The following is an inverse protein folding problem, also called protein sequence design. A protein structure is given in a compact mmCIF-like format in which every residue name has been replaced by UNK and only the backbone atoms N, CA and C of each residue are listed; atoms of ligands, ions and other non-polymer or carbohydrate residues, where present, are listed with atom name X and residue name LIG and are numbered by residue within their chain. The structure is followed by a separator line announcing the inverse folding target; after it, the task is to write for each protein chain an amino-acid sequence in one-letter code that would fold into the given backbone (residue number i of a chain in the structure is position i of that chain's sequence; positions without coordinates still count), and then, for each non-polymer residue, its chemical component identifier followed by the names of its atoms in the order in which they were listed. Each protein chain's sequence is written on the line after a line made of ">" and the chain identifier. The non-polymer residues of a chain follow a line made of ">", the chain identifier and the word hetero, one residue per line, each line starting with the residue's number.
data_IF_755103703240
#
_entry.id   IF_755103703240
#
_cell.length_a   1.000
_cell.length_b   1.000
_cell.length_c   1.000
_cell.angle_alpha   90.00
_cell.angle_beta   90.00
_cell.angle_gamma   90.00
#
_symmetry.space_group_name_H-M   'P 1'
#
loop_
_entity.id
_entity.type
_entity.pdbx_description
1 polymer ?
#
# COMPACT_ATOMS: atom_id res chain seq x y z
N UNK A 1 14.49 -22.60 13.45
CA UNK A 1 14.00 -21.36 14.33
C UNK A 1 14.30 -21.64 15.93
N UNK A 2 14.92 -20.77 16.79
CA UNK A 2 15.85 -20.66 17.60
C UNK A 2 14.95 -21.13 18.60
N UNK A 3 15.90 -21.59 19.63
CA UNK A 3 14.24 -21.74 21.35
C UNK A 3 14.55 -20.45 21.86
N UNK A 4 15.55 -19.23 20.98
CA UNK A 4 14.92 -17.91 21.76
C UNK A 4 13.51 -17.47 21.16
N UNK A 5 13.32 -17.47 19.96
CA UNK A 5 12.07 -16.91 19.30
C UNK A 5 10.86 -17.78 19.72
N UNK A 6 10.79 -18.58 20.48
CA UNK A 6 9.57 -20.00 20.87
C UNK A 6 9.56 -19.47 22.56
N UNK A 7 10.64 -18.67 23.38
CA UNK A 7 10.63 -18.25 24.62
C UNK A 7 9.90 -16.83 24.55
N UNK A 8 10.46 -16.12 23.40
CA UNK A 8 9.98 -14.75 23.45
C UNK A 8 7.92 -14.37 22.79
N UNK A 9 7.88 -15.72 22.32
CA UNK A 9 6.55 -15.31 21.48
C UNK A 9 5.21 -15.94 22.81
N UNK A 10 6.13 -16.79 23.40
CA UNK A 10 5.10 -17.28 25.16
C UNK A 10 5.47 -16.16 25.78
N UNK A 11 6.40 -15.71 26.37
CA UNK A 11 5.95 -14.44 26.66
C UNK A 11 5.13 -12.98 26.29
N UNK A 12 5.06 -12.92 24.73
CA UNK A 12 4.03 -11.76 24.86
C UNK A 12 2.96 -12.55 24.78
N UNK A 13 2.22 -13.83 24.67
CA UNK A 13 1.03 -14.15 24.67
C UNK A 13 0.57 -14.05 26.37
N UNK A 14 1.54 -14.83 26.97
CA UNK A 14 1.53 -14.40 28.68
C UNK A 14 1.05 -13.05 28.99
N UNK A 15 1.77 -12.26 28.49
CA UNK A 15 1.50 -10.36 28.94
C UNK A 15 0.19 -10.03 28.19
N UNK A 16 -0.02 -10.86 26.98
CA UNK A 16 -1.51 -10.30 26.27
C UNK A 16 -2.62 -10.54 27.29
N UNK A 17 -2.48 -12.03 27.60
CA UNK A 17 -3.80 -12.51 28.47
C UNK A 17 -3.49 -11.53 29.54
N UNK A 18 -1.95 -11.70 30.60
CA UNK A 18 -2.44 -10.69 31.80
C UNK A 18 -3.01 -9.27 31.52
N UNK A 19 -2.99 -8.66 30.73
CA UNK A 19 -3.97 -7.24 30.54
C UNK A 19 -4.81 -7.37 30.11
N UNK A 20 -5.39 -7.81 29.03
CA UNK A 20 -6.85 -8.72 28.86
C UNK A 20 -7.49 -8.77 30.40
N UNK A 21 -6.93 -9.71 31.13
CA UNK A 21 -7.29 -9.99 32.56
C UNK A 21 -7.34 -8.63 33.93
N UNK A 22 -6.08 -7.92 33.71
CA UNK A 22 -6.34 -6.79 34.21
C UNK A 22 -7.26 -5.77 34.09
N UNK A 23 -7.69 -5.43 32.80
CA UNK A 23 -8.84 -4.74 32.26
C UNK A 23 -10.00 -4.95 32.72
N UNK A 24 -10.04 -6.47 32.22
CA UNK A 24 -11.42 -6.78 32.39
C UNK A 24 -11.64 -7.01 33.90
N UNK A 25 -11.03 -6.68 34.77
CA UNK A 25 -11.52 -6.34 36.06
C UNK A 25 -11.39 -5.05 36.77
N UNK A 26 -11.17 -4.08 36.12
CA UNK A 26 -11.43 -2.60 36.31
C UNK A 26 -13.58 -2.44 35.92
N UNK A 27 -14.15 -2.76 37.04
CA UNK A 27 -15.75 -2.60 37.38
C UNK A 27 -15.55 -0.83 37.84
N UNK A 28 -14.83 0.19 37.09
CA UNK A 28 -15.90 1.78 37.24
C UNK A 28 -16.75 1.95 37.05
N UNK A 29 -18.13 1.25 37.28
CA UNK A 29 -19.31 1.64 37.30
C UNK A 29 -19.95 2.51 38.25
N UNK A 30 -18.88 3.86 38.85
CA UNK A 30 -19.23 4.24 39.79
C UNK A 30 -19.98 5.55 39.15
N UNK A 31 -21.25 5.70 39.36
CA UNK A 31 -22.28 6.80 39.34
C UNK A 31 -22.40 7.31 37.68
N UNK A 32 -23.07 6.57 36.90
CA UNK A 32 -23.83 6.94 35.21
C UNK A 32 -23.98 8.25 35.91
N UNK A 33 -23.98 9.24 36.44
CA UNK A 33 -24.92 10.41 36.81
C UNK A 33 -24.08 11.77 36.33
N UNK A 34 -23.86 12.11 34.94
CA UNK A 34 -23.29 13.11 34.20
C UNK A 34 -23.81 14.69 34.94
N UNK A 35 -22.65 14.84 35.57
CA UNK A 35 -22.97 16.43 35.78
C UNK A 35 -22.96 16.94 34.45
N UNK A 36 -23.94 18.13 34.34
CA UNK A 36 -23.62 18.80 33.44
C UNK A 36 -23.01 19.60 33.58
N UNK A 37 -22.14 20.47 32.71
CA UNK A 37 -21.12 21.40 32.98
C UNK A 37 -22.24 23.06 33.27
N UNK A 38 -21.55 23.84 33.70
CA UNK A 38 -22.01 25.18 34.59
C UNK A 38 -22.28 25.62 32.68
N UNK A 39 -21.68 25.51 31.92
CA UNK A 39 -21.70 26.39 30.30
C UNK A 39 -23.04 26.09 30.11
N UNK A 40 -23.19 24.69 30.21
CA UNK A 40 -23.99 24.00 29.44
C UNK A 40 -25.81 24.19 30.07
N UNK A 41 -25.03 24.41 31.07
CA UNK A 41 -26.77 24.94 32.14
C UNK A 41 -26.66 26.25 32.27
N UNK A 42 -25.82 26.98 31.35
CA UNK A 42 -26.46 29.00 31.20
C UNK A 42 -26.76 28.81 29.40
N UNK A 43 -26.14 27.76 28.57
CA UNK A 43 -26.49 28.08 27.16
C UNK A 43 -28.23 27.67 27.36
N UNK A 44 -28.65 26.44 28.29
CA UNK A 44 -29.57 25.94 27.74
C UNK A 44 -30.62 26.94 28.80
N UNK A 45 -30.21 27.68 29.42
CA UNK A 45 -30.86 29.20 29.81
C UNK A 45 -31.09 29.82 29.43
N UNK A 46 -30.20 30.62 28.52
CA UNK A 46 -29.99 32.12 27.71
C UNK A 46 -31.29 30.90 26.67
N UNK A 47 -31.17 29.99 25.76
CA UNK A 47 -32.09 29.56 24.98
C UNK A 47 -33.74 29.62 25.13
N UNK A 48 -33.74 28.86 26.51
CA UNK A 48 -35.49 29.47 26.89
C UNK A 48 -35.71 30.94 27.21
N UNK A 49 -34.58 32.02 27.58
CA UNK A 49 -34.68 33.02 27.70
C UNK A 49 -35.71 33.70 25.81
N UNK A 50 -34.55 33.49 25.08
CA UNK A 50 -34.70 33.89 23.60
C UNK A 50 -36.17 33.17 23.20
N UNK A 51 -36.38 32.13 23.27
CA UNK A 51 -37.58 31.91 23.26
C UNK A 51 -38.55 32.18 23.26
N UNK A 52 -38.52 32.40 24.90
CA UNK A 52 -39.56 33.55 25.48
C UNK A 52 -40.26 35.08 25.09
N UNK A 53 -39.45 35.56 23.99
CA UNK A 53 -39.59 36.79 23.25
C UNK A 53 -39.66 36.47 21.97
N UNK A 54 -39.74 35.25 21.27
CA UNK A 54 -40.24 34.82 20.21
C UNK A 54 -41.39 34.52 20.05
N UNK A 55 -42.03 33.97 21.08
CA UNK A 55 -43.19 33.25 20.93
C UNK A 55 -44.62 34.33 22.00
N UNK A 56 -45.27 35.25 20.73
CA UNK A 56 -45.39 36.13 21.15
C UNK A 56 -47.03 35.90 20.35
N UNK A 57 -47.15 34.86 19.70
CA UNK A 57 -48.44 34.55 18.19
C UNK A 57 -48.49 32.89 18.18
N UNK A 58 -48.07 32.12 19.35
CA UNK A 58 -48.21 30.96 19.01
C UNK A 58 -48.66 30.02 20.43
N UNK A 59 -49.67 29.03 20.30
CA UNK A 59 -49.58 27.88 21.50
C UNK A 59 -48.33 27.23 21.98
N UNK A 60 -48.45 27.50 23.25
CA UNK A 60 -46.83 27.41 23.82
C UNK A 60 -47.10 25.41 23.72
N UNK A 61 -45.94 24.31 23.76
CA UNK A 61 -45.83 23.29 23.51
C UNK A 61 -45.95 22.65 25.12
N UNK A 62 -46.40 23.60 26.18
CA UNK A 62 -46.82 23.25 27.64
C UNK A 62 -48.53 23.15 27.61
N UNK A 63 -48.83 24.16 26.68
CA UNK A 63 -50.72 24.15 26.58
C UNK A 63 -50.94 23.04 26.01
N UNK A 64 -50.23 22.06 25.03
CA UNK A 64 -50.24 21.27 23.91
C UNK A 64 -50.65 20.02 24.94
N UNK A 65 -48.95 19.87 26.23
CA UNK A 65 -49.42 18.70 27.10
C UNK A 65 -50.39 19.10 28.13
N UNK A 66 -50.40 20.12 28.57
CA UNK A 66 -51.88 20.73 29.20
C UNK A 66 -53.06 20.05 29.12
N UNK A 67 -53.38 19.82 27.90
CA UNK A 67 -54.55 19.68 27.31
C UNK A 67 -54.57 18.42 26.85
N UNK A 68 -53.24 17.98 26.50
CA UNK A 68 -53.45 16.49 26.18
C UNK A 68 -53.32 15.68 27.44
N UNK A 69 -52.69 16.13 28.74
CA UNK A 69 -52.91 15.34 30.18
C UNK A 69 -54.76 15.58 30.48
N UNK A 70 -55.40 16.57 30.00
CA UNK A 70 -56.61 16.87 30.22
C UNK A 70 -57.64 15.73 29.86
N UNK A 71 -57.44 15.75 28.13
CA UNK A 71 -58.07 14.80 27.58
C UNK A 71 -57.77 12.89 27.73
N UNK A 72 -56.52 12.62 29.02
CA UNK A 72 -56.53 11.49 29.40
C UNK A 72 -57.41 11.15 30.75
N UNK A 73 -58.74 12.09 30.46
CA UNK A 73 -59.40 12.31 32.03
C UNK A 73 -60.54 11.18 31.66
N UNK A 74 -60.35 9.66 31.26
CA UNK A 74 -60.74 8.74 31.70
C UNK A 74 -60.47 8.13 32.48
N UNK A 75 -61.83 7.76 33.39
CA UNK A 75 -61.53 7.57 34.40
C UNK A 75 -60.93 6.34 34.82
N UNK A 76 -59.51 6.35 35.51
CA UNK A 76 -58.77 5.09 35.99
C UNK A 76 -59.71 4.19 36.67
N UNK A 77 -60.36 3.03 36.64
CA UNK A 77 -60.47 2.42 37.34
C UNK A 77 -59.83 1.87 38.32
N UNK A 78 -59.80 1.89 39.56
CA UNK A 78 -58.94 1.35 40.74
C UNK A 78 -58.98 -0.40 40.68
N UNK A 79 -58.06 -1.01 39.96
CA UNK A 79 -57.96 -2.35 39.61
C UNK A 79 -57.27 -2.69 41.33
N UNK A 80 -57.81 -3.52 42.31
CA UNK A 80 -57.43 -3.71 43.37
C UNK A 80 -56.29 -4.02 43.70
N UNK A 81 -55.40 -3.32 44.63
CA UNK A 81 -53.63 -3.57 44.60
C UNK A 81 -53.91 -4.95 45.50
N UNK A 82 -53.54 -6.17 44.15
CA UNK A 82 -52.96 -7.38 44.75
C UNK A 82 -51.66 -6.62 45.23
N UNK A 83 -51.16 -7.54 46.67
CA UNK A 83 -49.94 -7.37 47.09
C UNK A 83 -48.82 -7.79 46.15
N UNK A 84 -47.73 -6.70 45.92
CA UNK A 84 -46.64 -7.29 44.64
C UNK A 84 -46.09 -8.50 44.63
N UNK A 85 -46.31 -9.55 44.62
CA UNK A 85 -45.62 -11.27 44.15
C UNK A 85 -44.42 -10.95 44.33
N UNK A 86 -43.58 -10.95 45.84
CA UNK A 86 -42.27 -11.36 45.96
C UNK A 86 -41.61 -12.26 44.96
N UNK A 87 -40.35 -11.87 43.52
CA UNK A 87 -40.02 -12.52 42.90
C UNK A 87 -39.17 -12.95 43.52
N UNK A 88 -39.50 -13.96 43.05
CA UNK A 88 -38.07 -15.33 43.18
C UNK A 88 -37.43 -15.97 41.70
N UNK A 89 -36.14 -15.45 42.30
CA UNK A 89 -35.43 -15.57 40.75
C UNK A 89 -35.89 -16.81 40.15
N UNK A 90 -35.93 -16.87 39.00
CA UNK A 90 -35.99 -18.45 38.05
C UNK A 90 -34.63 -18.98 38.51
N UNK A 91 -34.57 -20.01 38.26
CA UNK A 91 -33.69 -20.94 38.76
C UNK A 91 -32.61 -21.03 37.65
N UNK A 92 -31.24 -21.47 37.32
CA UNK A 92 -30.43 -21.59 36.26
C UNK A 92 -30.40 -22.13 35.20
N UNK A 93 -31.51 -23.02 35.85
CA UNK A 93 -31.56 -24.43 34.34
C UNK A 93 -32.41 -23.86 33.71
N UNK A 94 -33.67 -23.53 33.86
CA UNK A 94 -34.68 -22.53 32.95
C UNK A 94 -34.87 -21.40 32.47
N UNK A 95 -33.51 -20.28 33.05
CA UNK A 95 -33.00 -19.52 32.23
C UNK A 95 -32.28 -20.08 31.01
N UNK A 96 -31.63 -21.06 30.63
CA UNK A 96 -30.35 -21.87 29.67
C UNK A 96 -29.50 -20.55 29.35
N UNK A 97 -29.51 -19.92 28.55
CA UNK A 97 -28.65 -18.73 27.77
C UNK A 97 -29.39 -17.68 27.44
N UNK A 98 -28.97 -16.71 28.91
CA UNK A 98 -29.39 -15.00 28.89
C UNK A 98 -29.31 -14.45 27.41
N UNK A 99 -29.80 -13.52 27.20
CA UNK A 99 -29.88 -12.79 26.18
C UNK A 99 -28.65 -12.09 25.96
N UNK A 100 -27.86 -12.03 27.20
CA UNK A 100 -26.39 -11.00 27.47
C UNK A 100 -25.28 -12.25 27.51
N UNK A 101 -25.62 -13.44 27.44
CA UNK A 101 -24.66 -14.04 27.57
C UNK A 101 -24.36 -14.68 25.86
N UNK A 102 -25.40 -14.91 25.43
CA UNK A 102 -25.79 -15.05 23.92
C UNK A 102 -25.19 -14.16 23.20
N UNK A 103 -25.56 -13.13 23.92
CA UNK A 103 -24.18 -11.48 22.49
C UNK A 103 -23.45 -10.91 23.64
N UNK A 104 -23.08 -11.41 24.46
CA UNK A 104 -21.29 -11.09 24.96
C UNK A 104 -20.57 -12.77 24.56
N UNK A 105 -20.84 -13.58 24.00
CA UNK A 105 -20.54 -14.96 23.61
C UNK A 105 -20.18 -15.13 21.83
N UNK A 106 -21.46 -14.61 21.04
CA UNK A 106 -21.31 -14.29 20.26
C UNK A 106 -20.30 -13.01 19.46
N UNK A 107 -20.19 -11.56 20.65
CA UNK A 107 -19.92 -10.87 20.18
C UNK A 107 -18.01 -11.42 20.30
N UNK A 108 -17.76 -12.03 21.13
CA UNK A 108 -16.20 -12.52 21.93
C UNK A 108 -15.68 -13.70 20.62
N UNK A 109 -16.80 -14.21 20.44
CA UNK A 109 -16.76 -15.59 19.03
C UNK A 109 -16.24 -15.11 17.43
N UNK A 110 -17.55 -14.06 16.96
CA UNK A 110 -17.31 -13.33 15.98
C UNK A 110 -15.92 -12.61 15.78
N UNK A 111 -15.38 -11.82 16.77
CA UNK A 111 -13.96 -10.57 16.80
C UNK A 111 -12.72 -11.88 17.04
N UNK A 112 -13.08 -13.15 17.67
CA UNK A 112 -11.80 -14.03 18.04
C UNK A 112 -11.45 -14.46 16.62
N UNK A 113 -12.76 -14.89 16.06
CA UNK A 113 -12.68 -15.22 14.02
C UNK A 113 -11.43 -14.40 13.72
N UNK A 114 -12.32 -13.36 13.67
CA UNK A 114 -12.27 -12.08 12.52
C UNK A 114 -10.43 -12.00 12.48
N UNK A 115 -9.97 -11.83 13.81
CA UNK A 115 -8.61 -11.99 14.49
C UNK A 115 -7.90 -13.15 13.87
N UNK A 116 -8.33 -14.10 14.14
CA UNK A 116 -7.26 -15.69 13.88
C UNK A 116 -7.44 -15.60 12.36
N UNK A 117 -8.64 -15.33 11.44
CA UNK A 117 -8.30 -15.20 9.80
C UNK A 117 -7.73 -13.63 9.74
N UNK A 118 -7.53 -12.53 10.53
CA UNK A 118 -6.91 -11.60 9.86
C UNK A 118 -5.36 -12.36 9.85
N UNK A 119 -4.99 -12.80 11.45
CA UNK A 119 -4.01 -13.44 11.76
C UNK A 119 -3.23 -14.30 10.65
N UNK A 120 -4.25 -15.72 10.64
CA UNK A 120 -3.61 -16.60 9.57
C UNK A 120 -3.14 -16.40 8.14
N UNK A 121 -3.94 -15.27 7.64
CA UNK A 121 -3.52 -15.01 5.97
C UNK A 121 -2.95 -14.17 5.99
N UNK A 122 -3.01 -12.50 7.01
CA UNK A 122 -1.74 -11.70 7.06
C UNK A 122 -0.37 -11.56 7.17
N UNK A 123 -0.13 -12.58 8.36
CA UNK A 123 0.95 -13.24 9.03
C UNK A 123 1.81 -13.62 7.71
N UNK A 124 1.95 -14.81 7.51
CA UNK A 124 2.15 -15.79 6.45
C UNK A 124 2.56 -14.89 5.21
N UNK A 125 1.87 -13.97 4.60
CA UNK A 125 1.94 -12.92 3.59
C UNK A 125 2.91 -11.82 3.52
N UNK A 126 2.92 -11.53 4.83
CA UNK A 126 4.04 -10.01 5.26
C UNK A 126 5.41 -10.96 5.71
N UNK A 127 5.04 -11.70 6.34
CA UNK A 127 6.03 -12.60 7.12
C UNK A 127 7.02 -13.26 6.32
N UNK A 128 6.40 -14.05 5.37
CA UNK A 128 7.39 -14.57 4.39
C UNK A 128 7.76 -14.27 3.26
N UNK A 129 8.98 -14.14 2.99
CA UNK A 129 9.55 -13.23 1.16
C UNK A 129 8.83 -13.98 0.41
N UNK A 130 7.93 -13.53 -0.14
CA UNK A 130 7.74 -14.48 -1.49
C UNK A 130 8.63 -13.98 -2.43
N UNK A 131 9.20 -15.30 -2.79
CA UNK A 131 10.45 -15.12 -3.74
C UNK A 131 11.16 -13.93 -4.35
N UNK A 132 12.70 -13.87 -3.99
CA UNK A 132 13.41 -13.13 -3.99
C UNK A 132 13.78 -12.86 -5.42
N UNK A 133 13.24 -11.79 -5.99
CA UNK A 133 13.68 -11.53 -7.46
C UNK A 133 13.03 -10.15 -8.00
N UNK A 134 13.15 -9.02 -6.75
CA UNK A 134 12.14 -7.97 -7.02
C UNK A 134 14.00 -7.51 -7.71
N UNK A 135 13.86 -5.56 -8.29
CA UNK A 135 14.85 -5.20 -8.22
C UNK A 135 16.31 -4.66 -6.97
N UNK A 136 16.87 -5.10 -7.37
CA UNK A 136 17.95 -4.94 -6.82
C UNK A 136 18.64 -6.97 -6.72
N UNK A 137 18.30 -7.69 -7.36
CA UNK A 137 18.54 -8.52 -7.40
C UNK A 137 18.77 -9.23 -8.85
N UNK A 138 19.05 -10.78 -9.18
CA UNK A 138 19.89 -11.15 -10.23
C UNK A 138 18.32 -11.90 -10.97
N UNK A 139 18.13 -11.38 -12.04
CA UNK A 139 16.44 -11.08 -12.55
C UNK A 139 17.06 -12.21 -13.77
N UNK A 140 16.21 -13.19 -14.21
CA UNK A 140 16.10 -14.53 -15.34
C UNK A 140 15.36 -13.75 -16.03
N UNK A 141 15.72 -13.49 -17.40
CA UNK A 141 14.90 -12.63 -18.81
C UNK A 141 14.62 -13.21 -19.63
N UNK A 142 15.56 -14.90 -19.76
CA UNK A 142 14.86 -16.01 -20.86
C UNK A 142 15.88 -15.80 -22.00
N UNK A 143 15.81 -16.63 -22.85
CA UNK A 143 16.71 -17.03 -24.08
C UNK A 143 16.66 -15.58 -25.14
N UNK A 144 18.15 -15.05 -25.63
CA UNK A 144 18.37 -13.69 -26.54
C UNK A 144 17.49 -14.11 -27.29
N UNK A 145 17.38 -15.12 -28.36
CA UNK A 145 16.85 -15.24 -29.59
C UNK A 145 15.09 -14.60 -29.49
N UNK A 146 14.73 -15.18 -28.45
CA UNK A 146 13.03 -14.48 -28.15
C UNK A 146 12.97 -13.28 -27.56
N UNK A 147 14.11 -12.95 -26.92
CA UNK A 147 14.15 -11.16 -26.39
C UNK A 147 14.27 -10.56 -27.57
N UNK A 148 15.19 -10.77 -28.61
CA UNK A 148 15.40 -10.47 -29.68
C UNK A 148 13.91 -10.06 -30.76
N UNK A 149 13.33 -10.88 -30.75
CA UNK A 149 12.53 -11.26 -31.80
C UNK A 149 11.23 -10.25 -31.01
N UNK A 150 11.17 -10.26 -29.49
CA UNK A 150 10.34 -9.29 -28.56
C UNK A 150 10.32 -7.97 -28.90
N UNK A 151 11.70 -7.52 -28.72
CA UNK A 151 12.54 -5.72 -28.90
C UNK A 151 12.17 -5.64 -30.43
N UNK A 152 12.34 -6.18 -31.11
CA UNK A 152 12.46 -6.02 -33.10
C UNK A 152 10.71 -5.93 -33.04
N UNK A 153 10.21 -6.62 -32.45
CA UNK A 153 8.11 -6.97 -32.28
C UNK A 153 7.37 -5.38 -31.77
N UNK A 154 8.49 -4.85 -30.92
CA UNK A 154 8.39 -3.45 -30.28
C UNK A 154 8.59 -2.01 -30.34
N UNK A 155 8.91 -2.45 -32.09
CA UNK A 155 9.79 -1.48 -32.61
C UNK A 155 11.13 -0.99 -32.18
N UNK A 156 12.21 -1.88 -31.35
CA UNK A 156 13.37 -2.04 -31.05
C UNK A 156 13.78 -1.60 -29.58
N UNK A 157 12.31 -1.27 -28.67
CA UNK A 157 12.96 -1.01 -27.36
C UNK A 157 12.01 -1.75 -26.55
N UNK A 158 12.57 -3.02 -25.60
CA UNK A 158 11.52 -3.73 -25.21
C UNK A 158 11.53 -3.42 -23.20
N UNK A 159 10.20 -2.98 -22.98
CA UNK A 159 10.43 -2.85 -21.28
C UNK A 159 10.46 -3.88 -20.54
N UNK A 160 10.94 -3.77 -19.31
CA UNK A 160 11.24 -4.89 -18.21
C UNK A 160 10.16 -3.95 -16.97
N UNK A 161 9.46 -3.92 -16.31
CA UNK A 161 9.08 -3.38 -15.62
C UNK A 161 9.90 -3.79 -13.76
N UNK A 162 10.15 -5.50 -13.95
CA UNK A 162 10.47 -6.16 -12.88
C UNK A 162 12.20 -5.37 -12.53
N UNK A 163 12.67 -4.93 -13.58
CA UNK A 163 13.90 -4.63 -13.37
C UNK A 163 14.16 -3.16 -13.55
N UNK A 164 12.75 -2.39 -13.74
CA UNK A 164 12.85 -0.59 -14.40
C UNK A 164 14.30 -0.08 -15.52
N UNK A 165 13.78 -1.57 -16.36
CA UNK A 165 14.99 -1.43 -17.79
C UNK A 165 14.58 -1.07 -19.13
N UNK A 166 14.73 -1.12 -19.84
CA UNK A 166 14.80 -0.96 -20.95
C UNK A 166 16.12 -2.04 -21.54
N UNK A 167 15.28 -3.52 -22.57
CA UNK A 167 16.14 -3.91 -23.37
C UNK A 167 16.23 -3.39 -24.64
N UNK A 168 17.34 -3.68 -25.35
CA UNK A 168 17.49 -3.46 -26.57
C UNK A 168 18.78 -3.58 -27.07
N UNK A 169 18.60 -4.14 -28.70
CA UNK A 169 19.13 -4.59 -29.27
C UNK A 169 20.60 -3.92 -29.65
N UNK A 170 21.63 -4.73 -28.86
CA UNK A 170 23.19 -3.84 -29.43
C UNK A 170 24.02 -4.52 -31.06
N UNK A 171 23.89 -3.29 -31.60
CA UNK A 171 24.47 -3.83 -32.85
C UNK A 171 25.49 -4.09 -33.05
N UNK A 172 25.53 -5.94 -34.16
CA UNK A 172 26.74 -6.54 -34.10
C UNK A 172 28.16 -5.74 -34.98
N UNK A 173 27.81 -4.82 -35.51
CA UNK A 173 28.86 -3.78 -36.51
C UNK A 173 29.34 -2.97 -35.02
N UNK A 174 28.77 -2.71 -34.21
CA UNK A 174 29.49 -2.16 -33.03
C UNK A 174 29.93 -2.76 -32.00
N UNK A 175 30.19 -4.22 -32.52
CA UNK A 175 31.20 -4.59 -31.40
C UNK A 175 32.60 -4.56 -31.29
N UNK A 176 33.51 -4.19 -32.16
CA UNK A 176 34.75 -4.01 -32.01
C UNK A 176 35.18 -2.95 -31.51
N UNK A 177 34.23 -1.26 -31.36
CA UNK A 177 34.63 -0.15 -30.84
C UNK A 177 33.30 -0.89 -29.62
N UNK A 178 32.50 -1.04 -29.35
CA UNK A 178 31.64 -1.52 -27.97
C UNK A 178 32.81 -2.28 -27.34
N UNK A 179 33.69 -3.19 -27.31
CA UNK A 179 34.66 -3.94 -26.79
C UNK A 179 36.25 -3.01 -26.11
N UNK A 180 36.11 -1.77 -26.76
CA UNK A 180 37.13 -0.82 -26.44
C UNK A 180 36.74 0.10 -25.39
N UNK A 181 35.86 0.01 -25.61
CA UNK A 181 34.85 1.19 -24.34
C UNK A 181 34.30 0.18 -23.53
N UNK A 182 33.75 -0.58 -23.44
CA UNK A 182 32.76 -1.40 -22.41
C UNK A 182 33.23 -2.62 -22.32
N UNK A 183 34.36 -3.03 -23.11
CA UNK A 183 34.76 -4.69 -22.61
C UNK A 183 35.12 -4.84 -21.43
N UNK A 184 35.82 -4.17 -20.46
CA UNK A 184 35.93 -4.41 -18.85
C UNK A 184 34.86 -3.77 -17.99
N UNK A 185 33.59 -3.82 -18.66
CA UNK A 185 32.21 -3.77 -17.96
C UNK A 185 31.68 -4.89 -17.50
N UNK A 186 30.70 -4.97 -16.28
CA UNK A 186 30.15 -6.49 -16.10
C UNK A 186 29.23 -6.62 -17.06
N UNK A 187 28.22 -5.33 -18.16
CA UNK A 187 27.51 -5.22 -18.45
C UNK A 187 27.88 -5.84 -20.57
N UNK A 188 29.20 -5.79 -20.36
CA UNK A 188 30.23 -6.84 -21.80
C UNK A 188 29.02 -7.80 -22.11
N UNK A 189 28.81 -9.08 -21.59
CA UNK A 189 28.64 -10.74 -22.07
C UNK A 189 27.06 -10.46 -22.47
N UNK A 190 26.42 -9.86 -21.93
CA UNK A 190 25.27 -9.14 -22.74
C UNK A 190 25.25 -8.21 -24.21
N UNK A 191 26.03 -7.48 -23.92
CA UNK A 191 26.44 -6.61 -25.63
C UNK A 191 27.38 -7.25 -26.80
N UNK A 192 28.02 -8.40 -25.88
CA UNK A 192 28.70 -9.51 -27.05
C UNK A 192 27.77 -10.31 -27.91
N UNK A 193 26.96 -10.65 -26.58
CA UNK A 193 25.34 -11.36 -27.38
C UNK A 193 24.19 -10.97 -27.87
N UNK A 194 24.36 -9.68 -28.10
CA UNK A 194 23.54 -8.95 -29.00
C UNK A 194 22.29 -7.89 -27.98
N UNK A 195 22.38 -8.15 -26.89
CA UNK A 195 21.51 -7.53 -26.10
C UNK A 195 22.22 -6.25 -24.92
N UNK A 196 21.63 -5.13 -24.70
CA UNK A 196 21.73 -4.57 -23.53
C UNK A 196 20.87 -3.69 -22.59
N UNK A 197 21.15 -3.95 -21.47
CA UNK A 197 20.00 -3.56 -20.88
C UNK A 197 20.41 -2.33 -19.70
N UNK A 198 19.65 -1.73 -20.26
CA UNK A 198 19.75 -0.12 -19.59
C UNK A 198 18.91 -0.07 -18.63
N UNK A 199 19.22 1.56 -17.41
CA UNK A 199 18.86 1.49 -16.64
C UNK A 199 17.55 2.65 -16.81
N UNK A 200 16.42 2.73 -16.95
CA UNK A 200 15.36 3.74 -17.40
C UNK A 200 15.85 4.85 -16.58
N UNK A 201 16.22 5.16 -15.54
CA UNK A 201 16.61 6.03 -14.56
C UNK A 201 17.53 7.19 -15.63
N UNK A 202 17.16 8.30 -15.49
CA UNK A 202 17.90 9.63 -15.88
C UNK A 202 18.93 10.15 -15.07
N UNK A 203 20.47 10.46 -15.51
CA UNK A 203 21.80 10.05 -14.93
C UNK A 203 22.00 11.80 -14.56
N UNK A 204 20.90 12.79 -14.88
CA UNK A 204 20.57 14.05 -14.35
C UNK A 204 19.92 14.56 -12.83
N UNK A 205 18.79 14.17 -12.97
CA UNK A 205 18.11 14.32 -11.50
C UNK A 205 17.13 12.58 -11.31
N UNK A 206 16.94 11.98 -12.43
CA UNK A 206 16.59 10.27 -11.80
C UNK A 206 14.83 10.13 -12.49
N UNK A 207 14.68 11.36 -13.15
CA UNK A 207 13.63 10.94 -13.95
C UNK A 207 13.15 9.79 -14.68
N UNK A 208 12.21 9.23 -15.13
CA UNK A 208 12.29 7.99 -16.02
C UNK A 208 12.14 8.57 -17.07
N UNK A 209 13.61 7.97 -18.19
CA UNK A 209 13.28 8.33 -19.14
C UNK A 209 12.70 7.46 -20.34
N UNK A 210 11.62 7.89 -21.67
CA UNK A 210 10.89 6.99 -22.20
C UNK A 210 12.14 6.61 -23.52
N UNK A 211 11.49 6.07 -24.51
CA UNK A 211 12.25 5.77 -25.83
C UNK A 211 11.05 6.72 -26.83
N UNK A 212 11.79 7.05 -27.95
CA UNK A 212 10.91 7.84 -28.81
C UNK A 212 10.77 6.83 -30.03
N UNK A 213 9.75 6.92 -30.59
CA UNK A 213 9.62 5.74 -31.25
C UNK A 213 9.94 6.39 -32.58
N UNK A 214 9.57 7.47 -33.26
CA UNK A 214 10.49 8.45 -34.64
C UNK A 214 11.94 8.48 -34.22
N UNK A 215 12.65 9.03 -33.60
CA UNK A 215 13.93 9.10 -33.54
C UNK A 215 14.91 8.02 -33.23
N UNK A 216 14.13 6.93 -32.81
CA UNK A 216 14.77 5.81 -31.87
C UNK A 216 16.20 5.84 -31.26
N UNK A 217 15.67 7.15 -30.10
CA UNK A 217 16.25 7.34 -28.88
C UNK A 217 15.49 7.66 -28.05
N UNK A 218 15.73 7.36 -26.68
CA UNK A 218 15.72 8.16 -25.36
C UNK A 218 15.63 9.44 -24.91
N UNK A 219 14.69 10.01 -24.37
CA UNK A 219 14.54 11.42 -24.36
C UNK A 219 13.88 12.00 -22.89
N UNK A 220 14.34 11.90 -22.48
CA UNK A 220 14.07 12.55 -20.95
C UNK A 220 13.25 14.33 -21.15
N UNK A 221 11.67 14.12 -20.93
CA UNK A 221 10.86 14.52 -21.11
C UNK A 221 10.98 15.98 -19.42
N UNK A 222 11.78 15.76 -18.90
CA UNK A 222 12.09 16.96 -17.93
C UNK A 222 12.73 17.68 -18.03
N UNK A 223 13.74 17.32 -19.01
CA UNK A 223 14.79 18.57 -19.14
C UNK A 223 15.65 18.76 -20.46
N UNK A 224 15.16 17.62 -21.12
CA UNK A 224 15.82 17.03 -22.62
C UNK A 224 17.20 16.52 -22.76
N UNK A 225 16.98 15.81 -21.70
CA UNK A 225 18.25 14.91 -22.31
C UNK A 225 17.99 13.69 -22.72
N UNK A 226 19.28 13.69 -23.86
CA UNK A 226 19.02 12.85 -25.04
C UNK A 226 19.32 11.72 -25.18
N UNK A 227 19.70 10.41 -25.32
CA UNK A 227 20.43 9.07 -25.30
C UNK A 227 20.02 8.79 -26.37
N UNK A 228 21.21 7.84 -27.47
CA UNK A 228 20.74 7.15 -28.39
C UNK A 228 19.98 5.93 -28.18
N UNK A 229 19.73 5.11 -29.07
CA UNK A 229 19.41 3.82 -28.69
C UNK A 229 19.97 2.72 -27.99
N UNK A 230 21.52 2.90 -27.87
CA UNK A 230 22.34 1.95 -26.65
C UNK A 230 22.29 2.97 -25.58
N UNK A 231 21.77 4.14 -25.22
CA UNK A 231 21.89 4.82 -23.91
C UNK A 231 23.44 5.69 -24.03
N UNK A 232 23.79 5.78 -25.17
CA UNK A 232 25.08 6.85 -24.96
C UNK A 232 24.80 8.29 -25.15
N UNK A 233 24.75 8.96 -24.53
CA UNK A 233 24.67 10.64 -24.27
C UNK A 233 24.87 11.67 -25.96
N UNK A 234 23.56 12.05 -26.51
CA UNK A 234 23.28 13.05 -27.82
C UNK A 234 23.53 14.64 -27.20
N UNK A 235 22.37 14.68 -26.17
CA UNK A 235 22.01 15.94 -25.72
C UNK A 235 21.76 15.99 -24.33
N UNK A 236 21.62 17.33 -23.88
CA UNK A 236 20.71 17.79 -23.01
C UNK A 236 21.57 17.78 -21.55
N UNK A 237 21.67 18.08 -20.74
CA UNK A 237 22.07 18.59 -19.44
C UNK A 237 22.59 17.52 -18.30
N UNK A 238 22.19 15.98 -18.82
CA UNK A 238 22.57 14.97 -18.17
C UNK A 238 24.33 14.59 -18.26
N UNK A 239 25.23 14.43 -17.03
CA UNK A 239 26.60 14.75 -17.21
C UNK A 239 27.02 13.60 -18.43
N UNK A 240 26.51 12.08 -18.69
CA UNK A 240 26.93 11.10 -19.24
C UNK A 240 25.82 10.02 -19.63
N UNK A 241 26.32 9.42 -20.00
CA UNK A 241 25.40 8.53 -20.95
C UNK A 241 24.23 7.55 -19.84
N UNK A 242 23.39 6.61 -20.36
CA UNK A 242 22.56 5.93 -19.34
C UNK A 242 23.15 4.97 -18.54
N UNK A 243 23.10 4.56 -17.52
CA UNK A 243 23.20 3.50 -16.61
C UNK A 243 22.80 2.33 -16.69
N UNK A 244 23.62 1.19 -16.89
CA UNK A 244 23.43 -0.41 -17.46
C UNK A 244 23.25 -1.39 -16.34
N UNK A 245 23.02 -2.29 -16.65
CA UNK A 245 23.17 -3.37 -15.33
C UNK A 245 24.36 -4.35 -15.79
N UNK A 246 24.44 -5.14 -15.04
CA UNK A 246 25.69 -5.95 -15.06
C UNK A 246 24.84 -7.29 -16.07
N UNK A 247 25.62 -8.01 -16.53
CA UNK A 247 24.36 -8.95 -17.14
C UNK A 247 25.74 -10.44 -17.69
N UNK A 248 24.79 -11.46 -17.21
CA UNK A 248 25.46 -13.05 -17.41
C UNK A 248 24.71 -13.69 -18.92
N UNK A 249 25.44 -14.45 -19.59
CA UNK A 249 24.70 -15.39 -20.15
C UNK A 249 25.32 -15.98 -19.85
N UNK A 250 24.38 -17.34 -20.06
CA UNK A 250 24.62 -19.19 -19.72
C UNK A 250 25.22 -19.48 -21.32
N UNK A 251 25.17 -20.45 -21.26
CA UNK A 251 25.34 -21.07 -22.28
C UNK A 251 24.83 -21.87 -22.82
N UNK A 252 23.54 -22.07 -22.81
CA UNK A 252 21.84 -22.10 -23.13
C UNK A 252 21.57 -21.18 -23.61
N UNK A 253 22.10 -19.68 -23.70
CA UNK A 253 21.65 -18.49 -24.23
C UNK A 253 21.05 -17.69 -23.52
N UNK A 254 20.69 -18.07 -22.20
CA UNK A 254 19.52 -17.03 -21.43
C UNK A 254 19.97 -16.09 -20.95
N UNK A 255 19.93 -15.15 -20.89
CA UNK A 255 20.43 -13.74 -20.14
C UNK A 255 19.98 -13.54 -18.39
N UNK A 256 20.80 -13.26 -18.34
CA UNK A 256 20.38 -13.02 -16.77
C UNK A 256 20.79 -11.31 -16.30
N UNK A 257 20.14 -10.82 -15.80
CA UNK A 257 20.50 -9.10 -15.54
C UNK A 257 20.60 -9.00 -13.93
N UNK A 258 21.93 -8.60 -13.57
CA UNK A 258 21.52 -8.10 -12.22
C UNK A 258 21.49 -6.83 -11.45
N UNK A 259 20.32 -6.51 -11.30
CA UNK A 259 20.13 -5.26 -10.88
C UNK A 259 20.51 -4.85 -9.64
N UNK A 260 20.78 -5.24 -9.30
CA UNK A 260 22.21 -4.60 -7.70
C UNK A 260 23.30 -4.41 -8.27
N UNK A 261 23.93 -4.31 -9.21
CA UNK A 261 24.88 -4.29 -9.88
C UNK A 261 24.57 -2.81 -10.90
N UNK A 262 24.67 -1.73 -10.72
CA UNK A 262 24.36 -0.87 -11.58
C UNK A 262 26.45 -0.13 -12.03
N UNK A 263 26.06 -0.89 -13.72
CA UNK A 263 27.28 -0.21 -14.28
C UNK A 263 27.25 1.57 -14.71
N UNK A 264 27.74 2.50 -14.37
CA UNK A 264 27.75 3.69 -14.62
C UNK A 264 27.57 4.00 -16.15
N UNK A 265 27.15 4.94 -16.85
CA UNK A 265 26.84 4.66 -18.26
C UNK A 265 28.15 5.36 -18.55
N UNK A 266 28.70 5.75 -19.80
CA UNK A 266 29.81 5.90 -20.76
C UNK A 266 29.50 7.88 -20.52
N UNK A 267 31.17 8.15 -20.34
CA UNK A 267 31.47 9.53 -20.47
C UNK A 267 30.50 10.18 -21.75
N UNK A 268 30.76 11.85 -21.69
CA UNK A 268 30.04 12.05 -23.02
C UNK A 268 31.25 12.34 -24.06
N UNK A 269 30.68 12.51 -25.36
CA UNK A 269 31.10 11.84 -26.61
C UNK A 269 31.77 10.94 -27.19
N UNK A 270 30.91 9.57 -26.09
CA UNK A 270 30.94 8.39 -26.63
C UNK A 270 30.30 7.89 -27.95
N UNK A 271 30.55 7.44 -28.65
CA UNK A 271 29.28 7.18 -29.81
C UNK A 271 30.39 5.65 -30.80
N UNK A 272 29.50 4.70 -29.83
CA UNK A 272 30.26 3.21 -30.97
C UNK A 272 29.03 2.34 -31.54
N UNK A 273 27.88 3.35 -31.85
CA UNK A 273 27.28 2.74 -32.66
C UNK A 273 27.20 3.92 -33.92
N UNK A 274 27.86 4.92 -34.05
CA UNK A 274 27.51 6.08 -34.77
C UNK A 274 25.79 6.50 -35.16
N UNK A 275 25.35 5.90 -34.45
CA UNK A 275 23.88 6.13 -34.62
C UNK A 275 23.35 7.59 -34.36
N UNK A 276 22.47 8.14 -35.34
CA UNK A 276 21.59 9.46 -35.64
C UNK A 276 20.32 9.21 -35.40
N UNK A 277 20.28 10.62 -34.69
CA UNK A 277 18.43 10.39 -34.62
C UNK A 277 17.68 9.84 -36.18
N UNK A 278 17.22 8.78 -35.99
CA UNK A 278 15.80 8.27 -37.45
C UNK A 278 15.08 9.50 -37.77
N UNK A 279 14.72 10.08 -36.86
CA UNK A 279 13.01 10.90 -37.47
C UNK A 279 13.52 11.85 -35.91
N UNK A 280 12.32 13.21 -36.09
CA UNK A 280 12.08 13.73 -35.43
C UNK A 280 12.25 13.27 -34.16
N UNK A 281 12.44 14.20 -33.11
CA UNK A 281 12.71 14.19 -31.56
C UNK A 281 11.03 14.31 -31.13
N UNK A 282 10.48 12.99 -29.82
CA UNK A 282 8.90 13.38 -29.41
C UNK A 282 8.73 14.24 -28.35
N UNK A 283 10.15 15.18 -28.08
CA UNK A 283 10.04 16.10 -27.08
C UNK A 283 10.52 17.89 -27.72
#
# INVERSE_FOLDING_TARGET
>A
MTPLAIVAIVIIVVAAIALVAAASRRKDLGSATGQLSRETLKRDRARRLDDSELISVGVTGKEIERAASADRGEVAVPVASTAPTVWVAPDEETLGVTRRQFLNRSIVVLMGLGIALFATVSFPVFLWPFRTGGFGSKLRMGKITDLVGEIQTEGGFLYRPEGRMWLVEYPKSAIPKGQVVYGSQPSWPGMEAGILALYQKCVHLGCRVPSCDTSKWFECACHGSQYNQVGERKGGPAPRGLDRFAMEVSADGVLTVNTGMIVQGPPLGTNTTGQEAQGPHCI
#
